data_IF_862168558344
#
_entry.id   IF_862168558344
#
_cell.length_a   1.000
_cell.length_b   1.000
_cell.length_c   1.000
_cell.angle_alpha   90.00
_cell.angle_beta   90.00
_cell.angle_gamma   90.00
#
_symmetry.space_group_name_H-M   'P 1'
#
loop_
_entity.id
_entity.type
_entity.pdbx_description
1 polymer ?
#
# COMPACT_ATOMS: atom_id res chain seq x y z
N UNK A 1 16.81 -21.77 6.07
CA UNK A 1 16.02 -21.71 7.58
C UNK A 1 16.09 -20.50 8.61
N UNK A 2 17.56 -19.54 8.27
CA UNK A 2 17.21 -18.60 9.02
C UNK A 2 16.03 -17.22 8.19
N UNK A 3 15.67 -17.26 6.72
CA UNK A 3 14.68 -16.65 6.19
C UNK A 3 13.42 -16.94 6.98
N UNK A 4 12.91 -18.09 7.40
CA UNK A 4 12.07 -18.85 7.60
C UNK A 4 11.47 -18.17 9.25
N UNK A 5 12.75 -18.19 9.66
CA UNK A 5 13.00 -18.03 10.98
C UNK A 5 12.61 -16.35 11.32
N UNK A 6 13.15 -15.48 10.43
CA UNK A 6 12.88 -14.04 10.30
C UNK A 6 11.79 -13.60 9.83
N UNK A 7 10.87 -14.37 9.09
CA UNK A 7 9.71 -14.54 8.65
C UNK A 7 8.72 -14.32 10.02
N UNK A 8 8.95 -15.88 10.90
CA UNK A 8 8.38 -15.90 11.71
C UNK A 8 8.43 -14.86 13.66
N UNK A 9 9.56 -14.14 13.43
CA UNK A 9 9.56 -13.30 14.19
C UNK A 9 8.88 -11.79 13.91
N UNK A 10 9.11 -11.36 12.24
CA UNK A 10 8.25 -10.71 11.99
C UNK A 10 7.07 -10.54 12.19
N UNK A 11 6.10 -11.60 12.00
CA UNK A 11 4.67 -12.22 12.13
C UNK A 11 4.70 -11.66 13.71
N UNK A 12 5.58 -11.66 14.94
CA UNK A 12 5.29 -11.53 16.14
C UNK A 12 5.14 -9.90 16.34
N UNK A 13 6.60 -9.32 16.10
CA UNK A 13 6.89 -8.10 15.61
C UNK A 13 5.45 -6.97 15.00
N UNK A 14 5.01 -7.65 14.30
CA UNK A 14 3.81 -7.33 13.30
C UNK A 14 2.21 -7.06 14.72
N UNK A 15 2.37 -8.28 14.68
CA UNK A 15 1.44 -8.38 16.18
C UNK A 15 1.23 -7.29 17.19
N UNK A 16 2.71 -7.07 18.26
CA UNK A 16 2.69 -6.06 18.79
C UNK A 16 3.01 -4.38 18.10
N UNK A 17 3.50 -4.03 17.09
CA UNK A 17 3.26 -2.69 16.63
C UNK A 17 1.89 -2.75 15.88
N UNK A 18 0.82 -3.76 15.73
CA UNK A 18 -0.54 -3.56 15.83
C UNK A 18 -1.15 -2.86 17.36
N UNK A 19 -0.85 -3.59 18.27
CA UNK A 19 -1.55 -2.97 19.57
C UNK A 19 -1.22 -1.76 19.75
N UNK A 20 0.18 -1.46 19.62
CA UNK A 20 0.91 0.00 19.81
C UNK A 20 -0.09 1.02 18.78
N UNK A 21 0.17 0.45 18.04
CA UNK A 21 -0.63 1.53 16.25
C UNK A 21 -2.51 1.97 17.14
N UNK A 22 -2.99 0.59 17.83
CA UNK A 22 -3.86 0.33 18.51
C UNK A 22 -4.46 1.40 19.08
N UNK A 23 -3.59 1.59 20.38
CA UNK A 23 -3.40 2.48 21.27
C UNK A 23 -2.81 3.91 20.85
N UNK A 24 -3.26 4.46 19.46
CA UNK A 24 -2.48 5.28 19.07
C UNK A 24 -1.25 6.09 19.21
N UNK A 25 -0.12 5.22 19.57
CA UNK A 25 1.25 5.18 19.75
C UNK A 25 2.09 5.13 18.59
N UNK A 26 1.14 5.92 17.26
CA UNK A 26 2.20 5.91 16.14
C UNK A 26 3.46 6.34 15.97
N UNK A 27 3.59 7.72 16.87
CA UNK A 27 4.92 8.13 16.90
C UNK A 27 6.14 7.54 17.27
N UNK A 28 5.68 6.58 18.29
CA UNK A 28 7.04 5.89 19.54
C UNK A 28 6.73 4.42 17.98
N UNK A 29 6.14 3.98 17.31
CA UNK A 29 6.14 2.68 16.86
C UNK A 29 6.69 3.05 15.18
N UNK A 30 6.29 3.85 14.73
CA UNK A 30 7.08 4.67 13.28
C UNK A 30 8.65 4.93 13.66
N UNK A 31 8.39 5.58 15.21
CA UNK A 31 10.13 5.86 15.65
C UNK A 31 10.89 4.84 15.37
N UNK A 32 10.43 3.50 16.05
CA UNK A 32 11.36 2.46 16.29
C UNK A 32 11.93 2.06 15.48
N UNK A 33 10.45 1.59 14.55
CA UNK A 33 11.04 1.09 12.53
C UNK A 33 12.11 1.62 12.04
N UNK A 34 11.57 3.41 12.42
CA UNK A 34 12.76 4.25 11.58
C UNK A 34 14.11 3.72 12.48
N UNK A 35 14.52 3.77 13.51
CA UNK A 35 16.10 3.24 13.84
C UNK A 35 16.13 2.22 13.48
N UNK A 36 15.09 1.47 13.54
CA UNK A 36 15.81 0.15 13.18
C UNK A 36 16.36 -0.16 11.74
N UNK A 37 15.63 0.42 10.64
CA UNK A 37 15.97 0.31 9.43
C UNK A 37 17.02 1.04 9.43
N UNK A 38 17.52 2.29 10.04
CA UNK A 38 19.07 3.09 10.17
C UNK A 38 20.15 1.87 11.26
N UNK A 39 19.63 1.76 11.56
CA UNK A 39 20.56 0.47 12.14
C UNK A 39 20.94 -0.68 11.34
N UNK A 40 19.94 -1.52 10.74
CA UNK A 40 20.25 -2.34 9.61
C UNK A 40 21.51 -2.29 8.71
N UNK A 41 20.66 -0.93 8.02
CA UNK A 41 21.91 -0.23 6.94
C UNK A 41 23.31 0.36 7.40
N UNK A 42 23.34 0.86 8.80
CA UNK A 42 24.70 0.92 9.19
C UNK A 42 25.16 -0.51 9.39
N UNK A 43 25.11 -1.59 9.82
CA UNK A 43 25.31 -2.63 10.30
C UNK A 43 25.82 -3.16 8.64
N UNK A 44 24.93 -3.36 7.90
CA UNK A 44 25.31 -3.65 6.82
C UNK A 44 26.43 -3.25 5.49
N UNK A 45 26.04 -1.66 5.79
CA UNK A 45 27.09 -0.88 5.03
C UNK A 45 28.76 -1.09 5.87
N UNK A 46 28.92 -1.34 7.40
CA UNK A 46 29.98 -1.62 8.26
C UNK A 46 30.42 -2.71 8.04
N UNK A 47 29.98 -3.69 8.53
CA UNK A 47 30.53 -5.41 8.02
C UNK A 47 30.42 -5.84 6.72
N UNK A 48 29.26 -5.48 6.09
CA UNK A 48 29.35 -5.93 4.18
C UNK A 48 30.99 -5.95 3.42
N UNK A 49 31.74 -4.87 3.91
CA UNK A 49 33.01 -4.69 2.89
C UNK A 49 33.95 -5.63 3.80
N UNK A 50 33.79 -5.69 5.07
CA UNK A 50 34.84 -6.35 5.39
C UNK A 50 34.71 -8.10 5.22
N UNK A 51 33.59 -8.62 5.12
CA UNK A 51 33.42 -9.98 5.15
C UNK A 51 33.14 -10.33 4.15
N UNK A 52 33.03 -9.80 3.29
CA UNK A 52 32.60 -10.17 1.97
C UNK A 52 31.62 -11.00 1.44
N UNK A 53 30.70 -11.34 2.77
CA UNK A 53 30.09 -12.17 2.48
C UNK A 53 28.34 -11.62 2.66
N UNK A 54 27.16 -12.39 1.76
CA UNK A 54 25.85 -12.18 1.68
C UNK A 54 25.38 -12.81 2.86
N UNK A 55 25.85 -13.27 3.72
CA UNK A 55 25.36 -14.02 4.78
C UNK A 55 24.80 -12.61 6.37
N UNK A 56 25.94 -11.96 5.90
CA UNK A 56 26.00 -10.63 6.50
C UNK A 56 24.88 -10.05 6.60
N UNK A 57 23.59 -9.75 5.60
CA UNK A 57 22.83 -9.18 5.22
C UNK A 57 21.53 -10.01 5.85
N UNK A 58 21.42 -11.26 5.74
CA UNK A 58 20.59 -11.91 6.77
C UNK A 58 20.61 -11.95 8.04
N UNK A 59 22.11 -11.87 8.75
CA UNK A 59 22.20 -12.03 10.11
C UNK A 59 22.10 -10.37 10.62
N UNK A 60 22.43 -9.61 10.19
CA UNK A 60 22.13 -8.17 10.51
C UNK A 60 20.30 -7.80 10.51
N UNK A 61 19.66 -8.39 9.48
CA UNK A 61 18.27 -8.84 9.34
C UNK A 61 17.82 -8.92 11.02
N UNK A 62 18.32 -10.35 11.56
CA UNK A 62 17.98 -11.09 12.43
C UNK A 62 17.89 -10.31 13.62
N UNK A 63 19.13 -9.59 13.80
CA UNK A 63 19.63 -9.20 15.57
C UNK A 63 18.49 -7.99 14.93
N UNK A 64 18.30 -6.99 14.19
CA UNK A 64 17.24 -5.99 14.40
C UNK A 64 15.74 -6.28 14.47
N UNK A 65 15.19 -6.95 13.71
CA UNK A 65 13.95 -7.91 13.87
C UNK A 65 13.92 -8.48 15.02
N UNK A 66 14.98 -9.02 15.97
CA UNK A 66 14.70 -9.56 16.98
C UNK A 66 14.70 -8.57 18.56
N UNK A 67 15.60 -7.48 17.69
CA UNK A 67 15.82 -6.14 19.07
C UNK A 67 14.64 -5.45 18.91
N UNK A 68 13.74 -4.96 17.65
CA UNK A 68 12.80 -4.08 17.97
C UNK A 68 11.49 -4.92 18.02
N UNK A 69 11.64 -6.01 18.22
CA UNK A 69 10.35 -7.06 19.08
C UNK A 69 10.62 -6.98 20.24
N UNK A 70 12.10 -6.92 20.95
CA UNK A 70 12.01 -7.03 22.30
C UNK A 70 11.76 -5.50 22.86
N UNK A 71 11.64 -4.45 22.39
CA UNK A 71 11.59 -3.49 21.90
C UNK A 71 9.82 -2.94 22.06
N UNK A 72 8.99 -3.49 21.55
CA UNK A 72 7.97 -3.49 21.01
C UNK A 72 7.26 -4.21 22.19
N UNK A 73 7.50 -4.87 22.83
CA UNK A 73 7.18 -6.44 23.75
C UNK A 73 7.50 -5.47 25.28
N UNK A 74 8.74 -4.60 25.45
CA UNK A 74 8.67 -4.14 26.03
C UNK A 74 7.73 -3.13 26.59
N UNK A 75 7.56 -2.29 25.96
CA UNK A 75 6.72 -1.09 25.85
C UNK A 75 5.18 -1.48 26.07
N UNK A 76 4.99 -3.04 25.69
CA UNK A 76 3.06 -3.40 25.83
C UNK A 76 3.15 -3.46 26.62
N UNK A 77 3.88 -4.36 27.62
CA UNK A 77 3.99 -4.82 28.97
C UNK A 77 4.49 -4.09 29.71
N UNK A 78 5.49 -3.28 30.25
CA UNK A 78 5.64 -2.15 30.73
C UNK A 78 5.07 -1.30 30.87
N UNK A 79 4.65 0.05 29.65
CA UNK A 79 4.78 1.08 29.21
C UNK A 79 2.70 1.40 29.64
N UNK A 80 2.79 0.09 28.33
CA UNK A 80 1.01 0.26 27.84
C UNK A 80 0.63 -0.35 28.88
N UNK A 81 1.15 -1.06 29.73
CA UNK A 81 0.56 -2.14 31.07
C UNK A 81 -0.53 -3.05 30.14
N UNK A 82 -0.39 -3.85 29.43
CA UNK A 82 -1.48 -4.91 28.67
C UNK A 82 -0.97 -5.82 29.45
N UNK A 83 -1.98 -6.80 30.11
CA UNK A 83 -2.32 -8.05 30.51
C UNK A 83 -2.85 -8.79 29.71
N UNK A 84 -2.17 -9.81 28.81
CA UNK A 84 -3.03 -10.96 27.88
C UNK A 84 -3.84 -11.67 29.36
N UNK A 85 -5.20 -12.21 29.28
CA UNK A 85 -5.89 -12.62 30.01
C UNK A 85 -7.02 -13.84 29.07
N UNK A 86 -6.90 -14.89 28.99
CA UNK A 86 -7.46 -16.21 28.32
C UNK A 86 -8.56 -15.92 29.17
N UNK A 87 -9.05 -15.12 29.69
CA UNK A 87 -10.48 -15.35 30.58
C UNK A 87 -11.99 -15.71 29.72
N UNK A 88 -12.46 -15.01 28.30
CA UNK A 88 -13.23 -15.63 27.97
C UNK A 88 -13.11 -15.76 26.35
N UNK A 89 -13.66 -16.68 25.92
CA UNK A 89 -13.84 -16.82 24.32
C UNK A 89 -14.72 -16.57 23.84
N UNK A 90 -14.83 -15.56 23.43
CA UNK A 90 -16.40 -15.05 22.55
C UNK A 90 -15.66 -15.49 20.93
N UNK A 91 -16.73 -16.28 20.89
CA UNK A 91 -17.02 -17.00 19.60
C UNK A 91 -17.52 -16.15 18.07
N UNK A 92 -18.71 -15.23 18.86
CA UNK A 92 -18.76 -14.15 17.63
C UNK A 92 -17.90 -13.54 17.39
N UNK A 93 -17.05 -12.46 18.40
CA UNK A 93 -15.99 -11.69 18.24
C UNK A 93 -14.65 -12.50 17.36
N UNK A 94 -14.51 -14.00 17.82
CA UNK A 94 -13.36 -14.82 16.52
C UNK A 94 -13.70 -14.83 15.71
N UNK A 95 -15.01 -15.48 15.08
CA UNK A 95 -15.70 -15.07 13.51
C UNK A 95 -15.61 -13.79 12.90
N UNK A 96 -15.99 -12.94 13.70
CA UNK A 96 -16.37 -11.74 13.02
C UNK A 96 -14.91 -11.13 12.57
N UNK A 97 -13.81 -11.58 13.65
CA UNK A 97 -12.59 -11.30 12.98
C UNK A 97 -11.55 -12.00 11.70
N UNK A 98 -12.16 -13.64 12.34
CA UNK A 98 -12.17 -14.33 11.35
C UNK A 98 -12.39 -14.25 9.80
N UNK A 99 -13.07 -13.73 9.62
CA UNK A 99 -13.87 -13.65 8.30
C UNK A 99 -13.45 -12.00 7.71
N UNK A 100 -13.05 -10.97 9.05
CA UNK A 100 -12.27 -10.15 7.84
C UNK A 100 -11.08 -10.54 7.62
N UNK A 101 -10.27 -11.16 8.64
CA UNK A 101 -9.01 -11.26 8.29
C UNK A 101 -8.71 -12.26 7.05
N UNK A 102 -9.67 -12.88 6.71
CA UNK A 102 -9.63 -14.23 5.43
C UNK A 102 -9.73 -12.90 4.45
N UNK A 103 -11.01 -12.08 4.34
CA UNK A 103 -10.93 -11.32 3.41
C UNK A 103 -9.98 -10.13 2.94
N UNK A 104 -9.30 -9.68 4.11
CA UNK A 104 -8.53 -9.15 3.97
C UNK A 104 -6.73 -9.77 3.46
N UNK A 105 -6.62 -11.10 3.81
CA UNK A 105 -5.82 -11.96 3.32
C UNK A 105 -5.35 -12.34 1.74
N UNK A 106 -7.10 -12.30 1.51
CA UNK A 106 -7.46 -12.78 0.14
C UNK A 106 -7.39 -11.67 -0.92
N UNK A 107 -7.32 -10.28 -0.15
CA UNK A 107 -7.29 -8.84 -0.77
C UNK A 107 -5.57 -8.83 -1.31
N UNK A 108 -5.09 -9.47 -0.35
CA UNK A 108 -3.38 -8.95 -0.32
C UNK A 108 -2.79 -9.93 -1.00
N UNK A 109 -3.40 -10.94 -1.44
CA UNK A 109 -3.49 -12.19 -2.36
C UNK A 109 -3.24 -11.45 -3.84
N UNK A 110 -4.27 -11.63 -3.80
CA UNK A 110 -4.72 -10.69 -5.47
C UNK A 110 -4.06 -9.79 -5.57
N UNK A 111 -3.57 -8.65 -4.92
CA UNK A 111 -2.96 -7.38 -5.19
C UNK A 111 -1.25 -8.01 -4.97
N UNK A 112 -1.21 -9.05 -4.24
CA UNK A 112 0.54 -9.25 -4.68
C UNK A 112 0.92 -10.19 -6.24
N UNK A 113 -0.66 -11.13 -6.48
CA UNK A 113 -0.47 -11.96 -7.84
C UNK A 113 -0.43 -10.88 -8.67
N UNK A 114 -1.44 -9.65 -8.54
CA UNK A 114 -1.73 -8.63 -9.84
C UNK A 114 -0.65 -8.37 -10.21
N UNK A 115 0.17 -7.74 -9.17
CA UNK A 115 1.28 -6.94 -9.35
C UNK A 115 2.73 -7.64 -10.13
N UNK A 116 2.54 -9.10 -9.71
CA UNK A 116 3.49 -9.68 -10.33
C UNK A 116 3.59 -10.66 -11.71
N UNK A 117 2.04 -10.55 -11.90
CA UNK A 117 1.83 -11.39 -13.06
C UNK A 117 1.89 -10.78 -14.41
N UNK A 118 2.10 -9.61 -14.41
CA UNK A 118 2.69 -8.42 -15.49
C UNK A 118 4.24 -9.18 -15.65
N UNK A 119 4.83 -8.94 -14.37
CA UNK A 119 6.12 -9.51 -15.43
C UNK A 119 6.42 -10.47 -15.60
N UNK A 120 5.77 -11.49 -15.17
CA UNK A 120 5.70 -13.13 -15.62
C UNK A 120 5.14 -12.95 -17.16
N UNK A 121 4.01 -12.44 -17.49
CA UNK A 121 3.71 -12.48 -18.80
C UNK A 121 4.44 -11.74 -19.62
N UNK A 122 5.50 -10.90 -19.15
CA UNK A 122 6.08 -9.82 -20.26
C UNK A 122 7.35 -10.82 -20.26
N UNK A 123 7.70 -11.48 -19.54
CA UNK A 123 9.16 -12.72 -19.13
C UNK A 123 8.86 -13.87 -20.17
N UNK A 124 7.61 -14.07 -20.09
CA UNK A 124 7.32 -15.35 -20.69
C UNK A 124 6.55 -14.70 -22.17
N UNK A 125 6.46 -13.78 -22.89
CA UNK A 125 5.99 -13.37 -24.24
C UNK A 125 6.78 -12.50 -24.89
N UNK A 126 7.81 -11.57 -24.24
CA UNK A 126 8.67 -10.69 -25.28
C UNK A 126 10.46 -10.76 -24.22
N UNK A 127 11.10 -10.59 -23.27
CA UNK A 127 11.93 -10.88 -22.99
C UNK A 127 11.79 -10.70 -21.36
N UNK A 128 13.43 -11.09 -20.98
CA UNK A 128 14.31 -10.59 -19.35
C UNK A 128 13.94 -9.20 -19.40
N UNK A 129 14.91 -8.64 -20.36
CA UNK A 129 14.91 -6.86 -20.51
C UNK A 129 13.84 -5.95 -20.32
N UNK A 130 13.07 -6.97 -21.09
CA UNK A 130 11.55 -5.92 -20.69
C UNK A 130 10.75 -6.17 -19.40
N UNK A 131 10.97 -7.17 -18.80
CA UNK A 131 10.79 -7.32 -17.45
C UNK A 131 11.62 -6.29 -16.64
N UNK A 132 12.67 -6.13 -16.41
CA UNK A 132 13.54 -4.96 -16.25
C UNK A 132 12.91 -3.81 -16.25
N UNK A 133 13.09 -3.47 -17.14
CA UNK A 133 12.73 -1.75 -17.98
C UNK A 133 11.16 -1.94 -17.21
N UNK A 134 10.35 -2.76 -17.05
CA UNK A 134 8.92 -2.70 -17.00
C UNK A 134 9.04 -2.44 -15.29
N UNK A 135 9.89 -3.29 -14.64
CA UNK A 135 9.39 -3.75 -13.14
C UNK A 135 10.60 -2.21 -12.49
N UNK A 136 11.39 -1.45 -13.45
CA UNK A 136 11.83 -0.07 -12.72
C UNK A 136 10.62 0.75 -12.82
N UNK A 137 9.85 0.81 -13.89
CA UNK A 137 8.44 1.52 -14.02
C UNK A 137 7.33 1.49 -12.54
N UNK A 138 7.49 -0.16 -12.62
CA UNK A 138 6.45 -0.15 -11.29
C UNK A 138 7.27 0.10 -10.00
N UNK A 139 8.35 0.29 -9.49
CA UNK A 139 9.24 0.81 -8.70
C UNK A 139 8.68 1.89 -8.26
N UNK A 140 8.87 2.94 -9.29
CA UNK A 140 8.35 4.19 -8.97
C UNK A 140 6.75 4.50 -9.08
N UNK A 141 5.44 3.41 -9.49
CA UNK A 141 4.44 3.46 -9.37
C UNK A 141 4.24 2.86 -7.88
N UNK A 142 5.21 1.93 -7.26
CA UNK A 142 4.78 1.74 -5.93
C UNK A 142 5.41 2.42 -4.91
N UNK A 143 5.98 3.18 -4.88
CA UNK A 143 6.35 3.96 -4.34
C UNK A 143 5.49 5.47 -4.26
N UNK A 144 4.77 5.88 -5.26
CA UNK A 144 3.58 6.69 -5.43
C UNK A 144 2.45 6.01 -4.74
N UNK A 145 1.56 4.91 -4.51
CA UNK A 145 1.52 4.33 -3.98
C UNK A 145 0.95 4.48 -2.44
N UNK A 146 2.77 4.06 -1.84
CA UNK A 146 3.03 3.87 -0.60
C UNK A 146 2.40 5.29 0.00
N UNK A 147 2.99 6.63 -0.72
CA UNK A 147 2.62 8.17 -0.10
C UNK A 147 0.92 8.04 0.01
N UNK A 148 0.10 7.74 -0.80
CA UNK A 148 -1.22 7.87 -0.95
C UNK A 148 -1.41 6.73 0.30
N UNK A 149 -0.75 5.69 0.67
CA UNK A 149 -1.20 4.22 1.54
C UNK A 149 -0.67 5.28 3.68
N UNK A 150 0.35 5.56 2.84
CA UNK A 150 0.74 6.39 4.41
C UNK A 150 -0.86 7.26 4.74
N UNK A 151 -1.06 8.48 4.28
CA UNK A 151 -2.42 9.33 4.85
C UNK A 151 -3.19 8.66 4.85
N UNK A 152 -3.90 7.44 3.96
CA UNK A 152 -4.59 6.98 4.23
C UNK A 152 -4.81 5.91 5.57
N UNK A 153 -3.80 5.18 5.80
CA UNK A 153 -3.54 5.01 7.19
C UNK A 153 -3.46 5.64 8.74
N UNK A 154 -2.86 6.92 8.67
CA UNK A 154 -2.99 7.89 9.63
C UNK A 154 -4.28 8.70 9.87
N UNK A 155 -5.16 8.19 8.78
CA UNK A 155 -6.70 8.53 8.88
C UNK A 155 -7.42 7.75 9.50
N UNK A 156 -7.12 6.42 9.33
CA UNK A 156 -7.97 5.65 9.52
C UNK A 156 -8.40 5.70 11.40
N UNK A 157 -7.63 5.94 12.15
CA UNK A 157 -7.94 5.96 13.31
C UNK A 157 -9.25 7.13 13.85
N UNK A 158 -9.05 8.14 13.11
CA UNK A 158 -9.81 9.32 13.34
C UNK A 158 -11.07 9.01 12.62
N UNK A 159 -11.22 8.33 11.18
CA UNK A 159 -12.32 7.83 10.61
C UNK A 159 -13.17 7.05 11.68
N UNK A 160 -12.75 5.70 12.09
CA UNK A 160 -12.88 5.12 13.10
C UNK A 160 -13.85 5.48 14.20
N UNK A 161 -12.81 6.43 15.18
CA UNK A 161 -14.00 7.07 15.92
C UNK A 161 -14.81 7.97 15.51
N UNK A 162 -14.99 8.53 14.44
CA UNK A 162 -16.42 9.06 13.96
C UNK A 162 -17.44 8.12 13.68
N UNK A 163 -16.90 6.94 13.27
CA UNK A 163 -17.82 5.92 12.62
C UNK A 163 -18.57 5.12 13.80
N UNK A 164 -17.85 5.13 14.58
CA UNK A 164 -17.97 4.05 15.92
C UNK A 164 -18.53 5.09 16.97
N UNK A 165 -18.76 6.42 16.66
CA UNK A 165 -19.50 7.59 17.68
C UNK A 165 -21.12 7.90 16.26
N UNK A 166 -21.49 7.08 15.36
CA UNK A 166 -22.81 7.41 14.93
C UNK A 166 -22.81 8.55 13.58
N UNK A 167 -21.32 9.06 13.30
CA UNK A 167 -21.21 10.10 12.38
C UNK A 167 -22.20 10.02 11.17
N UNK A 168 -23.07 11.12 10.52
CA UNK A 168 -23.72 10.82 9.48
C UNK A 168 -23.01 10.71 7.96
N UNK A 169 -23.15 10.35 7.07
CA UNK A 169 -22.59 10.38 5.83
C UNK A 169 -22.19 11.48 5.58
N UNK A 170 -22.82 12.78 5.41
CA UNK A 170 -22.26 13.76 5.10
C UNK A 170 -20.81 14.20 5.68
N UNK A 171 -20.90 13.94 6.80
CA UNK A 171 -19.85 14.25 7.83
C UNK A 171 -18.93 13.23 7.42
N UNK A 172 -18.69 12.14 7.56
CA UNK A 172 -17.74 11.14 6.99
C UNK A 172 -17.07 11.68 5.06
N UNK A 173 -18.30 12.43 4.56
CA UNK A 173 -17.98 12.97 3.06
C UNK A 173 -17.06 13.81 3.57
N UNK A 174 -17.61 14.82 4.61
CA UNK A 174 -16.86 15.86 4.42
C UNK A 174 -14.72 15.65 5.02
N UNK A 175 -14.67 14.52 6.10
CA UNK A 175 -13.86 13.96 6.17
C UNK A 175 -12.81 13.40 5.37
N UNK A 176 -13.46 12.68 4.11
CA UNK A 176 -12.82 12.44 3.08
C UNK A 176 -12.50 13.35 1.81
N UNK A 177 -13.56 14.49 2.06
CA UNK A 177 -13.05 15.45 1.23
C UNK A 177 -11.95 16.19 1.23
N UNK A 178 -12.13 16.70 3.15
CA UNK A 178 -10.70 17.58 3.45
C UNK A 178 -9.29 16.35 3.74
N UNK A 179 -9.58 14.87 3.81
CA UNK A 179 -8.24 14.16 4.09
C UNK A 179 -7.74 14.09 2.34
N UNK A 180 -8.82 13.87 1.20
CA UNK A 180 -8.22 13.79 -0.04
C UNK A 180 -7.64 14.86 -1.07
N UNK A 181 -8.35 15.99 -0.37
CA UNK A 181 -7.26 17.02 -0.45
C UNK A 181 -5.78 17.08 -0.48
N UNK A 182 -5.63 17.09 0.74
CA UNK A 182 -4.16 16.93 1.11
C UNK A 182 -3.68 15.95 0.72
N UNK A 183 -4.28 14.76 0.03
CA UNK A 183 -3.77 13.40 -0.33
C UNK A 183 -3.35 13.87 -2.02
N UNK A 184 -4.34 14.86 -2.53
CA UNK A 184 -4.24 15.12 -4.25
C UNK A 184 -3.10 16.41 -4.44
N UNK A 185 -2.95 17.02 -3.31
CA UNK A 185 -2.00 17.92 -3.79
C UNK A 185 0.01 17.31 -3.67
N UNK A 186 -0.37 16.29 -2.73
CA UNK A 186 0.86 15.55 -2.19
C UNK A 186 1.30 15.03 -3.56
N UNK A 187 0.30 14.12 -4.24
CA UNK A 187 0.44 13.37 -5.51
C UNK A 187 0.18 13.95 -6.41
N UNK A 188 -0.30 14.82 -6.87
CA UNK A 188 0.08 15.94 -8.07
C UNK A 188 0.91 16.55 -7.68
N UNK A 189 1.96 16.87 -6.78
CA UNK A 189 3.58 17.65 -6.68
C UNK A 189 4.67 16.37 -7.18
N UNK A 190 4.44 15.16 -6.77
CA UNK A 190 4.70 14.54 -6.99
C UNK A 190 4.85 13.69 -8.39
N UNK A 191 3.78 13.85 -8.94
CA UNK A 191 3.40 13.26 -10.40
C UNK A 191 4.27 14.18 -11.18
N UNK A 192 4.14 15.74 -10.76
CA UNK A 192 4.62 17.19 -11.64
C UNK A 192 6.37 16.46 -11.32
N UNK A 193 6.91 16.44 -10.15
CA UNK A 193 8.05 15.91 -9.68
C UNK A 193 8.61 14.67 -11.18
N UNK A 194 7.53 13.99 -11.49
CA UNK A 194 8.63 12.94 -11.83
C UNK A 194 7.73 12.76 -13.87
N UNK A 195 7.07 14.16 -13.63
CA UNK A 195 6.51 14.50 -15.39
C UNK A 195 7.93 15.20 -15.54
N UNK A 196 8.55 16.06 -14.79
CA UNK A 196 9.72 17.34 -15.09
C UNK A 196 10.60 16.77 -15.00
N UNK A 197 10.74 16.13 -14.07
CA UNK A 197 12.67 15.54 -13.60
C UNK A 197 12.73 14.30 -13.78
N UNK A 198 11.72 12.94 -14.33
CA UNK A 198 11.73 11.43 -14.37
C UNK A 198 12.47 11.15 -15.60
N UNK A 199 12.82 11.96 -16.61
CA UNK A 199 13.66 11.43 -17.60
C UNK A 199 15.29 11.53 -17.11
N UNK A 200 15.46 13.06 -16.48
CA UNK A 200 16.53 12.62 -16.23
C UNK A 200 17.18 12.06 -15.04
N UNK A 201 16.19 11.66 -14.32
CA UNK A 201 15.95 11.08 -12.86
C UNK A 201 17.06 9.29 -13.40
N UNK A 202 15.88 8.85 -14.11
CA UNK A 202 15.93 7.39 -15.01
C UNK A 202 17.63 7.61 -15.40
N UNK A 203 17.91 8.33 -16.69
CA UNK A 203 19.27 8.84 -16.90
C UNK A 203 20.23 8.68 -16.10
N UNK A 204 20.40 9.06 -14.94
CA UNK A 204 21.20 8.70 -13.78
C UNK A 204 20.96 7.89 -12.90
N UNK A 205 19.86 7.38 -12.70
CA UNK A 205 19.67 5.67 -11.89
C UNK A 205 20.49 4.62 -12.85
N UNK A 206 20.04 4.57 -13.86
CA UNK A 206 19.52 3.22 -14.99
C UNK A 206 20.63 3.45 -15.77
N UNK A 207 20.87 4.66 -16.21
CA UNK A 207 22.21 4.69 -17.39
C UNK A 207 21.00 4.69 -18.77
N UNK A 208 22.19 5.05 -19.84
CA UNK A 208 21.58 5.19 -21.46
C UNK A 208 20.37 3.50 -21.15
N UNK A 209 19.72 3.78 -22.30
CA UNK A 209 18.65 2.40 -22.54
C UNK A 209 18.10 1.86 -22.04
N UNK A 210 17.57 2.94 -21.17
CA UNK A 210 15.66 3.07 -20.25
C UNK A 210 15.16 4.11 -20.23
N UNK A 211 15.18 4.59 -21.38
CA UNK A 211 14.08 5.84 -21.30
C UNK A 211 12.71 5.52 -21.54
N UNK A 212 12.35 4.29 -21.50
CA UNK A 212 10.84 3.56 -21.59
C UNK A 212 10.91 3.65 -20.27
N UNK A 213 11.13 3.30 -19.08
CA UNK A 213 10.86 3.37 -17.79
C UNK A 213 9.95 4.87 -17.41
N UNK A 214 10.71 5.71 -17.86
CA UNK A 214 10.21 7.09 -17.68
C UNK A 214 8.83 7.22 -18.46
N UNK A 215 8.36 7.12 -19.35
CA UNK A 215 6.77 7.01 -19.99
C UNK A 215 6.28 6.02 -19.20
N UNK A 216 5.98 4.83 -19.17
CA UNK A 216 5.45 3.65 -18.37
C UNK A 216 5.05 3.99 -16.89
N UNK A 217 6.45 4.75 -16.43
CA UNK A 217 6.04 5.51 -14.69
C UNK A 217 4.85 6.13 -15.17
N UNK A 218 4.94 7.64 -16.22
CA UNK A 218 4.02 7.65 -16.35
C UNK A 218 2.28 7.52 -16.49
N UNK A 219 2.80 6.41 -17.35
CA UNK A 219 1.02 6.24 -17.90
C UNK A 219 0.59 5.21 -16.53
N UNK A 220 1.54 4.53 -15.38
CA UNK A 220 0.99 3.60 -14.44
C UNK A 220 0.77 4.30 -13.69
N UNK A 221 1.60 5.91 -13.06
CA UNK A 221 1.41 6.99 -12.20
C UNK A 221 -0.04 7.82 -12.68
N UNK A 222 0.28 8.02 -13.58
CA UNK A 222 -1.43 8.96 -14.19
C UNK A 222 -2.52 7.95 -13.97
N UNK A 223 -2.71 6.83 -14.27
CA UNK A 223 -3.82 5.67 -14.16
C UNK A 223 -4.09 5.58 -12.75
N UNK A 224 -3.69 5.88 -11.79
CA UNK A 224 -3.85 5.47 -10.64
C UNK A 224 -3.73 6.63 -9.50
N UNK A 225 -3.44 7.86 -10.17
CA UNK A 225 -3.80 8.92 -9.28
C UNK A 225 -4.84 9.40 -9.01
N UNK A 226 -6.18 9.32 -9.36
CA UNK A 226 -7.19 9.14 -8.95
C UNK A 226 -8.30 8.05 -7.92
N UNK A 227 -7.72 7.11 -8.54
CA UNK A 227 -8.17 5.63 -7.75
C UNK A 227 -7.73 6.03 -6.25
N UNK A 228 -6.18 6.25 -6.13
CA UNK A 228 -5.38 6.32 -4.69
C UNK A 228 -6.08 7.45 -3.83
N UNK A 229 -6.97 8.81 -4.09
CA UNK A 229 -7.26 9.47 -3.65
C UNK A 229 -8.68 9.01 -2.60
N UNK A 230 -9.32 8.24 -3.35
CA UNK A 230 -10.03 6.91 -2.61
C UNK A 230 -9.69 5.94 -1.82
N UNK A 231 -8.46 6.25 -1.22
CA UNK A 231 -7.81 5.27 0.03
C UNK A 231 -8.15 5.52 1.18
N UNK A 232 -8.64 7.02 1.57
CA UNK A 232 -9.10 7.32 2.39
C UNK A 232 -10.70 6.88 2.79
N UNK A 233 -11.73 6.83 1.70
CA UNK A 233 -12.64 6.12 1.40
C UNK A 233 -13.23 4.92 2.01
N UNK A 234 -11.99 4.16 2.03
CA UNK A 234 -11.69 2.79 2.36
C UNK A 234 -11.51 2.64 3.72
N UNK A 235 -11.06 3.57 4.41
CA UNK A 235 -10.69 3.38 6.03
C UNK A 235 -12.26 3.09 6.80
N UNK A 236 -13.59 4.17 6.38
CA UNK A 236 -14.82 4.13 6.25
C UNK A 236 -15.52 2.13 6.35
N UNK A 237 -15.27 1.87 5.22
CA UNK A 237 -15.51 0.17 4.72
C UNK A 237 -15.02 -0.24 6.11
N UNK A 238 -13.61 -0.34 6.36
CA UNK A 238 -12.58 -0.86 7.28
C UNK A 238 -13.48 -0.74 8.62
N UNK A 239 -13.52 0.54 9.07
CA UNK A 239 -14.00 0.67 10.51
C UNK A 239 -15.86 0.60 10.70
N UNK A 240 -16.59 -0.09 9.63
CA UNK A 240 -17.72 -0.19 9.39
C UNK A 240 -17.84 -1.96 9.18
N UNK A 241 -16.23 -2.62 9.20
CA UNK A 241 -16.59 -4.29 8.65
C UNK A 241 -16.96 -4.47 7.43
N UNK A 242 -17.13 -3.73 6.73
CA UNK A 242 -17.75 -4.12 5.22
C UNK A 242 -16.73 -4.29 4.06
N UNK A 243 -15.99 -5.26 4.39
CA UNK A 243 -14.78 -5.51 3.57
C UNK A 243 -15.07 -6.87 2.02
N UNK A 244 -16.77 -7.08 2.20
CA UNK A 244 -17.17 -7.94 1.11
C UNK A 244 -16.85 -7.50 -0.24
N UNK A 245 -17.51 -6.35 -0.35
CA UNK A 245 -17.42 -5.41 -2.03
C UNK A 245 -16.24 -5.15 -2.46
N UNK A 246 -15.44 -4.55 -1.33
CA UNK A 246 -13.71 -4.51 -1.27
C UNK A 246 -12.83 -5.50 -2.34
N UNK A 247 -13.14 -6.68 -1.45
CA UNK A 247 -12.33 -8.02 -1.91
C UNK A 247 -13.32 -8.25 -3.28
N UNK A 248 -14.49 -8.27 -3.87
CA UNK A 248 -14.61 -8.53 -4.74
C UNK A 248 -14.84 -7.34 -6.52
N UNK A 249 -14.31 -5.77 -5.78
CA UNK A 249 -13.88 -5.51 -6.88
C UNK A 249 -12.17 -5.38 -6.85
N UNK A 250 -11.20 -5.80 -5.76
CA UNK A 250 -10.26 -6.05 -6.10
C UNK A 250 -9.96 -7.20 -7.18
N UNK A 251 -10.81 -8.47 -6.78
CA UNK A 251 -10.80 -9.85 -7.65
C UNK A 251 -11.23 -9.69 -9.04
N UNK A 252 -12.18 -8.81 -9.15
CA UNK A 252 -12.61 -8.63 -10.31
C UNK A 252 -11.95 -7.83 -11.26
N UNK A 253 -10.83 -6.72 -10.55
CA UNK A 253 -10.23 -5.67 -11.43
C UNK A 253 -9.02 -6.56 -11.49
N UNK A 254 -8.43 -7.67 -10.49
CA UNK A 254 -7.33 -8.44 -10.87
C UNK A 254 -7.87 -8.97 -12.43
N UNK A 255 -8.80 -10.20 -12.35
CA UNK A 255 -9.00 -10.45 -13.64
C UNK A 255 -8.97 -10.08 -15.04
N UNK A 256 -9.40 -8.12 -14.86
CA UNK A 256 -10.07 -7.07 -16.18
C UNK A 256 -8.24 -7.23 -16.22
N UNK A 257 -7.31 -6.56 -14.82
CA UNK A 257 -5.83 -6.34 -15.47
C UNK A 257 -5.49 -7.64 -16.45
N UNK A 258 -5.52 -8.85 -15.82
CA UNK A 258 -4.87 -10.16 -16.61
C UNK A 258 -5.45 -9.84 -18.31
N UNK A 259 -6.61 -10.16 -18.56
CA UNK A 259 -7.07 -9.83 -19.39
C UNK A 259 -6.74 -9.06 -20.70
N UNK A 260 -6.77 -7.63 -20.21
CA UNK A 260 -6.23 -6.43 -20.98
C UNK A 260 -4.62 -6.72 -21.11
N UNK A 261 -4.30 -7.77 -20.03
CA UNK A 261 -3.08 -7.56 -20.30
C UNK A 261 -2.16 -8.26 -21.02
N UNK A 262 -2.64 -9.35 -21.19
CA UNK A 262 -2.15 -10.73 -22.12
C UNK A 262 -2.48 -9.99 -23.64
N UNK A 263 -3.77 -9.46 -23.77
CA UNK A 263 -3.92 -8.82 -25.41
C UNK A 263 -3.51 -7.85 -25.64
N UNK A 264 -3.16 -6.69 -24.70
CA UNK A 264 -2.30 -5.39 -24.38
C UNK A 264 -0.65 -5.52 -24.71
N UNK A 265 -0.13 -6.94 -24.64
CA UNK A 265 1.25 -7.53 -24.58
C UNK A 265 1.38 -7.91 -26.23
N UNK A 266 -0.02 -8.54 -26.19
CA UNK A 266 0.46 -8.79 -28.07
C UNK A 266 0.42 -8.03 -29.53
N UNK A 267 -0.11 -7.07 -28.65
CA UNK A 267 -0.82 -5.42 -29.31
C UNK A 267 0.42 -4.78 -29.55
N UNK A 268 1.00 -4.28 -28.49
CA UNK A 268 1.75 -3.36 -27.83
C UNK A 268 3.33 -3.18 -27.25
N UNK A 269 2.98 -4.57 -26.72
CA UNK A 269 4.53 -5.23 -25.91
C UNK A 269 4.29 -4.88 -24.39
N UNK A 270 5.08 -4.50 -23.47
CA UNK A 270 5.04 -4.26 -22.51
C UNK A 270 4.42 -2.54 -22.16
N UNK A 271 4.46 -2.03 -23.37
CA UNK A 271 3.07 -1.00 -22.75
C UNK A 271 1.57 -1.28 -22.70
N UNK A 272 1.60 -2.36 -23.52
CA UNK A 272 0.09 -2.90 -23.27
C UNK A 272 -0.16 -2.85 -21.73
N UNK A 273 1.13 -4.11 -21.34
CA UNK A 273 0.97 -4.38 -19.67
C UNK A 273 0.45 -2.44 -18.86
N UNK A 274 1.23 -2.00 -18.99
CA UNK A 274 1.29 -0.83 -18.23
C UNK A 274 -0.13 -0.04 -19.12
N UNK A 275 -0.77 -0.07 -19.78
CA UNK A 275 -2.45 0.24 -20.04
C UNK A 275 -3.32 -0.56 -19.25
N UNK A 276 -2.86 -1.77 -19.09
CA UNK A 276 -4.17 -2.79 -18.67
C UNK A 276 -4.09 -2.76 -16.95
N UNK A 277 -2.84 -2.43 -16.22
CA UNK A 277 -2.57 -1.84 -15.10
C UNK A 277 -3.27 -0.48 -15.09
N UNK A 278 -3.33 0.18 -15.98
CA UNK A 278 -4.18 1.64 -15.13
C UNK A 278 -5.69 1.47 -15.49
N UNK A 279 -5.55 0.83 -16.85
CA UNK A 279 -7.35 0.31 -16.73
C UNK A 279 -7.76 -0.09 -15.76
N UNK A 280 -7.38 -1.42 -15.08
CA UNK A 280 -7.58 -2.18 -13.73
C UNK A 280 -7.98 -1.09 -12.70
N UNK A 281 -7.01 -0.20 -12.37
CA UNK A 281 -7.17 0.66 -11.03
C UNK A 281 -8.49 1.63 -11.53
N UNK A 282 -8.53 2.14 -12.92
CA UNK A 282 -10.14 3.24 -13.11
C UNK A 282 -11.21 1.91 -13.21
N UNK A 283 -10.90 0.88 -13.31
CA UNK A 283 -12.07 -0.19 -13.24
C UNK A 283 -12.66 -0.10 -11.88
N UNK A 284 -11.29 -0.38 -10.97
CA UNK A 284 -11.79 -0.33 -8.85
C UNK A 284 -12.35 0.69 -8.94
N UNK A 285 -11.79 1.86 -9.17
CA UNK A 285 -12.16 3.23 -9.11
C UNK A 285 -13.61 3.68 -9.13
N UNK A 286 -14.07 3.23 -10.35
CA UNK A 286 -15.59 3.32 -10.99
C UNK A 286 -16.09 2.60 -9.95
N UNK A 287 -15.84 1.13 -9.91
CA UNK A 287 -16.83 0.62 -8.84
C UNK A 287 -16.97 0.83 -7.15
N UNK A 288 -15.68 1.20 -6.75
CA UNK A 288 -15.68 1.71 -5.21
C UNK A 288 -16.60 2.98 -5.26
N UNK A 289 -16.63 3.74 -6.22
CA UNK A 289 -16.86 4.94 -6.06
C UNK A 289 -19.06 4.71 -6.34
N UNK A 290 -19.44 3.72 -6.79
CA UNK A 290 -20.59 3.60 -7.55
C UNK A 290 -21.20 2.78 -6.07
N UNK A 291 -19.83 2.26 -5.09
CA UNK A 291 -20.52 1.14 -4.25
C UNK A 291 -20.69 2.68 -3.17
N UNK A 292 -19.85 3.66 -3.03
CA UNK A 292 -19.75 4.97 -2.10
C UNK A 292 -21.18 6.07 -2.43
N UNK A 293 -21.38 6.02 -3.41
CA UNK A 293 -22.52 6.80 -4.02
C UNK A 293 -24.03 6.01 -3.31
N UNK A 294 -24.28 4.46 -3.86
CA UNK A 294 -24.96 3.67 -3.49
C UNK A 294 -25.23 3.26 -1.80
N UNK A 295 -24.41 2.93 -1.23
CA UNK A 295 -24.21 2.53 0.07
C UNK A 295 -24.05 3.74 1.44
N UNK A 296 -23.13 4.30 1.12
CA UNK A 296 -22.81 6.14 1.79
C UNK A 296 -23.36 6.97 1.68
N UNK A 297 -24.39 6.95 0.57
CA UNK A 297 -24.94 8.34 -0.34
C UNK A 297 -23.79 9.58 -0.17
N UNK A 298 -22.76 8.85 -0.57
CA UNK A 298 -22.12 10.11 -1.26
C UNK A 298 -22.15 10.92 -2.40
N UNK A 299 -22.31 12.17 -2.55
CA UNK A 299 -22.28 12.88 -3.93
C UNK A 299 -20.52 13.02 -4.44
N UNK A 300 -20.48 11.89 -5.19
CA UNK A 300 -18.89 11.20 -5.59
C UNK A 300 -18.61 12.54 -6.75
N UNK A 301 -18.90 13.23 -7.82
CA UNK A 301 -19.15 14.23 -8.51
C UNK A 301 -18.57 15.48 -7.73
N UNK A 302 -19.42 16.08 -7.12
CA UNK A 302 -19.82 16.54 -5.97
C UNK A 302 -17.88 16.83 -4.98
N UNK A 303 -17.63 15.38 -4.69
CA UNK A 303 -16.55 15.08 -3.98
C UNK A 303 -15.10 15.29 -4.31
N UNK A 304 -15.50 14.81 -6.14
CA UNK A 304 -14.09 15.00 -6.32
C UNK A 304 -13.60 15.80 -7.39
N UNK A 305 -15.05 16.68 -7.69
CA UNK A 305 -14.95 18.57 -7.90
C UNK A 305 -14.12 19.27 -6.81
N UNK A 306 -14.92 18.95 -5.18
CA UNK A 306 -14.25 19.54 -4.04
C UNK A 306 -12.84 19.13 -4.09
N UNK A 307 -12.14 18.15 -4.46
CA UNK A 307 -10.76 17.34 -4.22
C UNK A 307 -9.88 18.24 -4.65
N UNK A 308 -10.55 17.91 -5.87
CA UNK A 308 -9.46 18.03 -7.00
C UNK A 308 -9.00 19.86 -7.51
N UNK A 309 -10.09 20.86 -7.90
CA UNK A 309 -10.50 21.82 -7.76
C UNK A 309 -10.45 22.96 -7.18
N UNK A 310 -11.31 22.72 -6.02
CA UNK A 310 -11.61 23.65 -4.68
C UNK A 310 -10.18 23.17 -3.87
N UNK A 311 -8.91 23.30 -4.54
CA UNK A 311 -8.02 23.30 -3.73
C UNK A 311 -7.16 24.60 -3.30
N UNK A 312 -7.56 25.61 -3.89
CA UNK A 312 -7.07 27.11 -3.72
C UNK A 312 -8.09 27.93 -3.01
N UNK A 313 -7.96 27.65 -1.81
CA UNK A 313 -8.45 28.43 -0.32
C UNK A 313 -7.98 28.18 0.48
#
# INVERSE_FOLDING_TARGET
SILLFNMGMKLLENLFFGIINGNEKFVFSNSVKIVSLMAKILLVVLVLPITKNVYVVVVSETIVVISTLLVFVYYCFRVLRIRPRLVEWDRKLFKESFVYTVLMFIQTLVVQFSSNVDNVLIGAQISATAVTVYSMALTIYSMYQNISGAIANLMLPRITKRVVGGAVSVELQNEVERSGRYQYFLLAAALGGIVALGKEFFFVWLGSGFEDCYYLSIILVAGVTLPTIGNVALSILRAQNKMVFRTFTVVFSCIANIIVTIIGIKLWGYWGAAIGTSLASVINFILMNSYYHIKLKFKIFKMLYNITFKTTL
#
